data_IF_468592144906
#
_entry.id   IF_468592144906
#
_cell.length_a   1.000
_cell.length_b   1.000
_cell.length_c   1.000
_cell.angle_alpha   90.00
_cell.angle_beta   90.00
_cell.angle_gamma   90.00
#
_symmetry.space_group_name_H-M   'P 1'
#
loop_
_entity.id
_entity.type
_entity.pdbx_description
1 polymer ?
#
# COMPACT_ATOMS: atom_id res chain seq x y z
N UNK A 1 1.98 -10.67 30.33
CA UNK A 1 2.75 -10.60 30.00
C UNK A 1 3.01 -10.06 28.37
N UNK A 2 2.80 -8.66 28.17
CA UNK A 2 2.91 -8.25 26.78
C UNK A 2 3.94 -9.28 26.11
N UNK A 3 3.93 -9.62 25.11
CA UNK A 3 4.84 -10.17 24.29
C UNK A 3 5.28 -9.14 23.56
N UNK A 4 6.62 -8.91 23.04
CA UNK A 4 7.07 -7.54 22.69
C UNK A 4 7.10 -8.22 21.17
N UNK A 5 5.93 -7.33 20.77
CA UNK A 5 5.80 -7.24 19.52
C UNK A 5 6.75 -6.42 18.05
N UNK A 6 7.39 -7.79 17.31
CA UNK A 6 8.47 -7.27 16.69
C UNK A 6 8.50 -6.09 15.75
N UNK A 7 7.37 -6.02 15.35
CA UNK A 7 6.59 -5.22 14.25
C UNK A 7 6.45 -3.90 14.98
N UNK A 8 6.65 -3.63 15.97
CA UNK A 8 6.35 -2.14 16.59
C UNK A 8 7.88 -2.07 17.07
N UNK A 9 8.05 -0.16 17.32
CA UNK A 9 8.97 -0.08 17.46
C UNK A 9 8.95 1.53 17.64
N UNK A 10 10.46 2.39 17.06
CA UNK A 10 10.61 3.74 17.35
C UNK A 10 11.26 4.04 16.14
N UNK A 11 10.91 3.02 14.61
CA UNK A 11 11.27 3.62 13.84
C UNK A 11 10.63 2.51 12.51
N UNK A 12 9.81 3.37 11.86
CA UNK A 12 9.28 3.61 10.57
C UNK A 12 10.00 2.22 9.39
N UNK A 13 9.23 1.17 9.13
CA UNK A 13 10.11 0.43 7.92
C UNK A 13 10.30 1.16 6.76
N UNK A 14 10.87 0.33 5.56
CA UNK A 14 11.55 0.82 4.61
C UNK A 14 10.43 0.73 3.02
N UNK A 15 10.55 1.70 2.50
CA UNK A 15 10.28 1.51 1.10
C UNK A 15 11.19 0.70 0.39
N UNK A 16 10.43 -0.27 -0.08
CA UNK A 16 11.22 -1.35 -1.57
C UNK A 16 10.32 -1.03 -2.47
N UNK A 17 11.82 -1.31 -3.43
CA UNK A 17 11.33 -0.89 -5.04
C UNK A 17 11.69 -2.38 -5.45
N UNK A 18 11.45 -3.52 -5.31
CA UNK A 18 11.67 -5.09 -5.76
C UNK A 18 10.24 -5.78 -5.21
N UNK A 19 10.38 -7.06 -6.40
CA UNK A 19 9.67 -8.24 -5.41
C UNK A 19 9.87 -8.87 -4.49
N UNK A 20 9.28 -9.32 -3.81
CA UNK A 20 9.53 -10.11 -2.17
C UNK A 20 8.53 -11.35 -2.11
N UNK A 21 9.08 -12.93 -2.91
CA UNK A 21 8.42 -13.76 -2.67
C UNK A 21 7.46 -14.04 -1.71
N UNK A 22 7.81 -13.16 0.01
CA UNK A 22 6.88 -14.24 0.95
C UNK A 22 6.63 -12.58 1.91
N UNK A 23 5.24 -12.11 1.84
CA UNK A 23 4.82 -11.14 1.99
C UNK A 23 3.43 -11.29 2.47
N UNK A 24 2.59 -10.06 3.41
CA UNK A 24 1.39 -9.64 3.58
C UNK A 24 0.71 -8.79 2.50
N UNK A 25 -0.14 -8.74 1.68
CA UNK A 25 -0.79 -8.07 0.97
C UNK A 25 -1.83 -7.60 1.63
N UNK A 26 -2.29 -6.46 1.96
CA UNK A 26 -3.22 -5.47 2.49
C UNK A 26 -3.75 -4.11 1.72
N UNK A 27 -5.37 -4.12 2.31
CA UNK A 27 -5.97 -3.13 1.75
C UNK A 27 -7.07 -2.21 2.95
N UNK A 28 -7.34 -1.23 2.66
CA UNK A 28 -8.29 -0.63 3.39
C UNK A 28 -9.27 -0.10 2.88
N UNK A 29 -10.50 -0.09 3.54
CA UNK A 29 -11.70 0.47 3.68
C UNK A 29 -11.48 1.18 4.76
N UNK A 30 -11.93 3.31 4.35
CA UNK A 30 -12.32 3.86 5.52
C UNK A 30 -13.26 5.01 5.04
N UNK A 31 -13.63 5.80 6.41
CA UNK A 31 -14.86 7.04 6.39
C UNK A 31 -14.06 7.84 5.10
N UNK A 32 -13.36 7.99 4.63
CA UNK A 32 -12.88 9.11 4.10
C UNK A 32 -11.29 9.18 3.48
N UNK A 33 -10.73 10.21 3.05
CA UNK A 33 -9.22 9.92 2.22
C UNK A 33 -8.45 10.68 3.44
N UNK A 34 -8.37 11.15 4.52
CA UNK A 34 -7.71 12.47 5.62
C UNK A 34 -7.37 11.05 6.71
N UNK A 35 -6.18 10.80 6.94
CA UNK A 35 -5.77 9.83 7.92
C UNK A 35 -5.99 10.53 8.95
N UNK A 36 -5.98 12.15 9.19
CA UNK A 36 -6.28 13.03 10.38
C UNK A 36 -7.28 12.95 11.26
N UNK A 37 -8.71 12.58 10.06
CA UNK A 37 -10.22 12.87 10.95
C UNK A 37 -10.83 11.83 10.49
N UNK A 38 -10.36 10.61 9.49
CA UNK A 38 -11.59 9.65 9.03
C UNK A 38 -10.80 8.37 9.52
N UNK A 39 -11.63 7.06 9.63
CA UNK A 39 -11.68 6.07 10.59
C UNK A 39 -11.63 4.86 9.03
N UNK A 40 -10.89 3.65 10.06
CA UNK A 40 -11.02 2.19 9.15
C UNK A 40 -11.97 1.92 9.76
N UNK A 41 -12.74 1.31 8.47
CA UNK A 41 -14.25 0.56 8.30
C UNK A 41 -14.33 -0.98 7.80
N UNK A 42 -12.63 -1.26 7.28
CA UNK A 42 -12.69 -2.72 6.77
C UNK A 42 -10.97 -2.82 6.64
N UNK A 43 -10.35 -4.08 6.68
CA UNK A 43 -9.22 -4.19 6.87
C UNK A 43 -9.24 -5.76 6.09
N UNK A 44 -8.53 -5.83 5.19
CA UNK A 44 -8.09 -7.01 4.92
C UNK A 44 -7.13 -7.56 4.28
N UNK A 45 -6.33 -8.75 4.36
CA UNK A 45 -4.68 -8.66 3.84
C UNK A 45 -5.03 -10.49 3.23
N UNK A 46 -4.17 -10.62 2.30
CA UNK A 46 -3.69 -11.49 2.24
C UNK A 46 -1.97 -12.40 2.76
N UNK A 47 -2.14 -13.17 3.25
CA UNK A 47 -0.31 -13.79 3.44
C UNK A 47 -0.04 -15.12 2.57
N UNK A 48 1.13 -14.65 1.68
CA UNK A 48 1.47 -14.91 0.66
C UNK A 48 3.01 -15.58 0.84
N UNK A 49 3.18 -16.80 -0.04
CA UNK A 49 4.50 -17.29 0.67
C UNK A 49 4.64 -18.52 -1.14
N UNK A 50 5.55 -17.69 -1.15
CA UNK A 50 6.47 -18.22 -2.58
C UNK A 50 5.56 -17.69 -4.17
N UNK A 51 4.25 -16.67 -4.37
CA UNK A 51 3.38 -16.57 -4.89
C UNK A 51 1.67 -17.14 -4.98
N UNK A 52 1.61 -17.88 -3.45
CA UNK A 52 0.71 -18.80 -3.01
C UNK A 52 0.21 -17.85 -2.38
N UNK A 53 -1.48 -17.89 -1.88
CA UNK A 53 -2.13 -17.12 -0.89
C UNK A 53 -2.07 -18.24 -0.07
N UNK A 54 -1.41 -18.43 1.26
CA UNK A 54 -1.39 -19.80 2.57
C UNK A 54 -2.27 -19.26 3.62
N UNK A 55 -2.52 -17.81 3.86
CA UNK A 55 -4.13 -17.44 4.59
C UNK A 55 -4.62 -16.25 4.93
N UNK A 56 -5.72 -15.70 5.23
CA UNK A 56 -6.59 -14.31 4.75
C UNK A 56 -6.85 -13.91 5.81
N UNK A 57 -7.02 -12.40 5.81
CA UNK A 57 -7.50 -11.94 7.34
C UNK A 57 -8.58 -10.80 6.58
N UNK A 58 -9.87 -11.08 7.03
CA UNK A 58 -10.93 -9.50 6.31
C UNK A 58 -11.92 -9.78 7.62
N UNK A 59 -11.64 -8.48 8.34
CA UNK A 59 -12.44 -7.89 9.48
C UNK A 59 -13.19 -6.71 9.27
N UNK A 60 -14.52 -6.14 9.36
CA UNK A 60 -15.02 -5.31 9.17
C UNK A 60 -14.70 -4.47 10.71
N UNK A 61 -15.00 -2.65 10.96
CA UNK A 61 -14.40 -2.23 12.36
C UNK A 61 -15.57 -1.51 12.31
N UNK A 62 -15.63 -0.94 13.47
CA UNK A 62 -16.88 -0.15 13.73
C UNK A 62 -16.18 1.27 14.33
N UNK A 63 -16.22 2.38 13.13
CA UNK A 63 -15.73 3.53 13.29
C UNK A 63 -15.87 4.40 14.65
N UNK A 64 -16.92 3.96 15.22
CA UNK A 64 -17.69 4.65 16.70
C UNK A 64 -18.10 5.76 15.87
N UNK A 65 -18.89 5.97 15.07
CA UNK A 65 -19.16 7.44 14.46
C UNK A 65 -20.06 6.90 12.68
N UNK A 66 -20.65 7.67 12.07
CA UNK A 66 -21.70 7.30 11.17
C UNK A 66 -20.37 7.36 9.90
N UNK A 67 -20.65 6.40 9.02
CA UNK A 67 -19.92 6.40 7.73
C UNK A 67 -20.84 7.48 6.98
N UNK A 68 -19.74 8.78 6.42
CA UNK A 68 -20.43 9.47 5.11
C UNK A 68 -20.53 8.64 4.16
N UNK A 69 -21.76 9.04 3.64
CA UNK A 69 -22.55 8.54 2.37
C UNK A 69 -21.30 8.60 1.23
N UNK A 70 -21.01 9.47 1.05
CA UNK A 70 -19.65 9.64 0.05
C UNK A 70 -18.43 8.30 0.09
N UNK A 71 -18.77 7.75 0.95
CA UNK A 71 -17.61 6.30 1.57
C UNK A 71 -18.61 5.51 1.04
N UNK A 72 -19.88 5.27 1.41
CA UNK A 72 -20.45 4.07 1.19
C UNK A 72 -20.82 3.88 -0.11
N UNK A 73 -20.86 4.45 -0.71
CA UNK A 73 -21.18 5.22 -2.12
C UNK A 73 -19.99 4.53 -3.13
N UNK A 74 -18.66 4.44 -2.55
CA UNK A 74 -17.59 3.81 -3.26
C UNK A 74 -17.04 2.66 -2.58
N UNK A 75 -17.53 2.02 -0.96
CA UNK A 75 -17.02 0.66 -0.89
C UNK A 75 -17.95 -0.36 -0.44
N UNK A 76 -19.46 0.31 -0.48
CA UNK A 76 -20.67 -0.33 -0.42
C UNK A 76 -20.86 -1.06 1.46
N UNK A 77 -19.74 -0.25 2.25
CA UNK A 77 -20.16 -0.24 3.59
C UNK A 77 -21.19 0.62 3.97
N UNK A 78 -21.99 0.06 5.26
CA UNK A 78 -23.08 0.54 5.85
C UNK A 78 -22.45 0.74 7.13
N UNK A 79 -23.55 1.67 8.31
CA UNK A 79 -23.44 1.65 9.22
C UNK A 79 -24.10 0.62 9.82
N UNK A 80 -25.26 -0.04 9.11
CA UNK A 80 -25.78 -1.66 9.90
C UNK A 80 -24.63 -2.71 9.62
N UNK A 81 -23.47 -2.55 8.51
CA UNK A 81 -22.93 -3.47 8.24
C UNK A 81 -22.04 -3.74 9.51
N UNK A 82 -21.36 -2.36 10.17
CA UNK A 82 -20.37 -1.97 11.41
C UNK A 82 -20.64 -2.02 12.50
N UNK A 83 -21.98 -2.21 12.17
CA UNK A 83 -22.84 -1.67 13.76
C UNK A 83 -22.00 -3.20 15.18
N UNK A 84 -22.04 -4.15 14.96
CA UNK A 84 -21.56 -4.90 15.56
C UNK A 84 -20.46 -5.65 15.56
N UNK A 85 -19.50 -4.80 14.35
CA UNK A 85 -18.43 -5.34 14.58
C UNK A 85 -17.11 -4.75 15.79
N UNK A 86 -16.36 -5.03 15.33
CA UNK A 86 -15.11 -5.20 16.28
C UNK A 86 -14.74 -3.18 16.56
N UNK A 87 -14.16 -2.49 17.46
CA UNK A 87 -13.29 -1.40 17.24
C UNK A 87 -12.21 -1.82 16.83
N UNK A 88 -11.28 -0.99 16.35
CA UNK A 88 -10.11 -0.95 15.33
C UNK A 88 -9.45 -1.12 16.74
N UNK A 89 -8.91 -0.86 17.75
CA UNK A 89 -7.73 -0.94 18.28
C UNK A 89 -7.92 -2.76 18.95
N UNK A 90 -9.37 -3.71 18.55
CA UNK A 90 -8.80 -5.06 18.95
C UNK A 90 -8.20 -5.16 17.71
N UNK A 91 -9.13 -4.93 16.39
CA UNK A 91 -8.59 -5.33 14.88
C UNK A 91 -7.30 -5.29 14.52
N UNK A 92 -6.84 -4.03 14.90
CA UNK A 92 -5.47 -4.30 15.11
C UNK A 92 -4.25 -4.73 15.59
N UNK A 93 -4.85 -4.80 16.89
CA UNK A 93 -4.25 -6.62 17.80
C UNK A 93 -4.06 -7.40 16.61
N UNK A 94 -5.50 -7.98 16.33
CA UNK A 94 -5.48 -9.48 15.36
C UNK A 94 -4.18 -9.09 14.21
N UNK A 95 -4.76 -7.94 13.48
CA UNK A 95 -3.65 -7.68 12.31
C UNK A 95 -2.48 -7.42 12.67
N UNK A 96 -2.30 -6.83 13.85
CA UNK A 96 -0.52 -6.90 13.88
C UNK A 96 0.06 -8.64 13.99
N UNK A 97 -0.68 -9.06 14.94
CA UNK A 97 -0.78 -10.57 14.80
C UNK A 97 -0.21 -11.60 13.39
N UNK A 98 -1.01 -11.36 12.75
CA UNK A 98 -1.23 -11.55 11.46
C UNK A 98 -0.17 -11.27 10.31
N UNK A 99 0.32 -10.34 10.35
CA UNK A 99 1.77 -9.52 9.59
C UNK A 99 2.71 -10.19 10.04
N UNK A 100 2.93 -10.17 11.44
CA UNK A 100 4.27 -10.24 12.26
C UNK A 100 5.38 -9.56 12.12
N UNK A 101 6.67 -9.57 10.91
CA UNK A 101 7.79 -9.45 10.58
C UNK A 101 7.51 -9.28 8.74
N UNK A 102 6.32 -10.10 9.24
CA UNK A 102 6.68 -10.01 6.93
C UNK A 102 6.41 -8.81 6.32
N UNK A 103 7.31 -7.99 5.08
CA UNK A 103 7.13 -7.53 4.40
C UNK A 103 5.67 -7.25 3.82
N UNK A 104 5.46 -5.93 3.72
CA UNK A 104 3.54 -5.63 3.63
C UNK A 104 3.83 -4.92 1.83
N UNK A 105 2.65 -5.43 1.37
CA UNK A 105 2.31 -5.65 -0.18
C UNK A 105 1.12 -4.86 -0.03
N UNK A 106 0.55 -3.40 -0.76
CA UNK A 106 -0.08 -3.10 -1.44
C UNK A 106 -0.37 -1.98 -2.37
N UNK A 107 -1.51 -1.26 -2.95
CA UNK A 107 -1.69 -0.76 -4.01
C UNK A 107 -1.42 0.75 -3.36
N UNK A 108 -0.46 1.57 -3.58
CA UNK A 108 -0.51 3.20 -3.11
C UNK A 108 -0.70 3.42 -2.00
N UNK A 109 -0.07 2.35 -1.09
CA UNK A 109 -0.20 2.36 0.49
C UNK A 109 0.97 3.32 1.22
N UNK A 110 1.92 3.60 0.62
CA UNK A 110 2.89 4.75 0.87
C UNK A 110 2.03 5.87 1.18
N UNK A 111 0.92 6.12 0.54
CA UNK A 111 0.49 7.90 0.39
C UNK A 111 -0.64 7.45 1.03
N UNK A 112 -1.59 6.50 1.68
CA UNK A 112 -2.38 6.25 2.09
C UNK A 112 -2.62 5.50 3.12
N UNK A 113 -2.76 3.47 2.90
CA UNK A 113 -3.40 3.23 3.95
C UNK A 113 -1.77 3.13 5.28
N UNK A 114 -0.75 3.18 4.83
CA UNK A 114 0.52 2.92 5.59
C UNK A 114 0.41 4.18 7.00
N UNK A 115 -0.51 5.38 6.15
CA UNK A 115 -0.62 6.82 6.89
C UNK A 115 -1.42 6.20 8.27
N UNK A 116 -2.41 5.63 8.16
CA UNK A 116 -3.65 4.99 8.73
C UNK A 116 -3.09 4.47 9.97
N UNK A 117 -1.91 2.94 9.73
CA UNK A 117 -1.45 2.06 10.29
C UNK A 117 -0.63 2.68 10.91
N UNK A 118 0.30 4.04 10.70
CA UNK A 118 0.97 4.80 11.60
C UNK A 118 0.55 5.57 12.35
N UNK A 119 -0.86 6.29 12.04
CA UNK A 119 -1.34 6.63 13.22
C UNK A 119 -1.99 6.05 14.48
N UNK A 120 -2.57 4.77 13.92
CA UNK A 120 -3.21 4.12 14.97
C UNK A 120 -2.62 3.19 15.55
N UNK A 121 -1.52 2.56 15.56
CA UNK A 121 -0.40 2.06 16.27
C UNK A 121 0.61 2.90 17.39
N UNK A 122 0.53 4.33 16.37
CA UNK A 122 1.15 5.51 18.01
C UNK A 122 0.30 5.86 18.84
N UNK A 123 -1.12 5.68 17.76
CA UNK A 123 -2.50 6.19 19.08
C UNK A 123 -2.45 5.21 20.41
N UNK A 124 -2.41 3.75 19.94
CA UNK A 124 -3.04 2.72 20.66
C UNK A 124 -1.77 1.79 21.82
N UNK A 125 -0.74 2.08 20.58
CA UNK A 125 0.97 1.21 21.15
C UNK A 125 1.97 2.22 21.66
N UNK A 126 2.02 3.68 21.46
CA UNK A 126 3.25 4.67 21.52
C UNK A 126 3.88 4.13 20.99
N UNK A 127 3.80 3.84 19.48
CA UNK A 127 4.85 3.00 19.03
C UNK A 127 4.27 2.94 17.62
N UNK A 128 5.77 2.28 16.43
CA UNK A 128 5.24 2.58 15.00
C UNK A 128 5.34 1.25 14.08
N UNK A 129 4.97 1.19 13.34
CA UNK A 129 5.15 -0.31 12.61
C UNK A 129 6.42 -0.16 11.86
N UNK A 130 7.01 -1.17 12.40
CA UNK A 130 8.64 -1.17 11.55
C UNK A 130 8.77 -1.95 9.85
N UNK A 131 7.41 -2.68 9.64
CA UNK A 131 7.30 -3.64 8.82
C UNK A 131 7.93 -3.07 7.50
N UNK A 132 9.20 -3.07 6.80
CA UNK A 132 9.17 -3.06 5.31
C UNK A 132 8.54 -3.23 4.30
N UNK A 133 7.81 -2.14 3.28
CA UNK A 133 6.76 -2.74 2.11
C UNK A 133 7.25 -2.34 0.78
N UNK A 134 5.99 -2.61 0.46
CA UNK A 134 6.52 -2.98 -1.31
C UNK A 134 4.91 -1.69 -1.52
N UNK A 135 4.91 -0.91 -2.25
CA UNK A 135 3.96 -0.01 -2.99
C UNK A 135 3.75 -0.50 -4.85
N UNK A 136 2.87 -1.11 -4.85
CA UNK A 136 2.56 -1.68 -6.30
C UNK A 136 2.43 -0.81 -6.92
N UNK A 137 1.81 0.13 -6.68
CA UNK A 137 1.93 1.47 -7.97
C UNK A 137 3.22 2.26 -8.30
N UNK A 138 4.00 2.01 -7.07
CA UNK A 138 5.55 2.73 -7.29
C UNK A 138 6.23 1.42 -8.14
N UNK A 139 5.79 0.13 -7.63
CA UNK A 139 6.50 -0.85 -8.31
C UNK A 139 6.16 -1.14 -10.00
N UNK A 140 4.89 -0.83 -10.17
CA UNK A 140 4.44 -1.03 -11.54
C UNK A 140 5.26 0.15 -12.18
N UNK A 141 5.15 1.44 -11.78
CA UNK A 141 5.81 2.38 -12.65
C UNK A 141 6.92 2.11 -13.17
N UNK A 142 7.97 1.34 -12.26
CA UNK A 142 9.34 0.66 -12.73
C UNK A 142 9.34 -0.68 -13.88
N UNK A 143 8.43 -1.50 -13.86
CA UNK A 143 7.99 -2.60 -14.64
C UNK A 143 7.12 -2.10 -16.31
N UNK A 144 6.71 -1.40 -15.79
CA UNK A 144 5.59 -0.84 -17.46
C UNK A 144 5.75 0.72 -17.40
N UNK A 145 7.08 1.35 -17.37
CA UNK A 145 7.35 2.74 -17.91
C UNK A 145 6.13 3.24 -19.27
N UNK A 146 5.65 4.68 -18.74
CA UNK A 146 5.53 5.29 -19.88
C UNK A 146 3.95 4.71 -19.91
N UNK A 147 3.37 4.41 -18.98
CA UNK A 147 1.91 4.28 -19.15
C UNK A 147 1.01 5.55 -19.03
N UNK A 148 -0.14 5.52 -19.34
CA UNK A 148 -0.77 6.97 -18.84
C UNK A 148 -1.41 6.60 -17.21
N UNK A 149 -1.97 5.59 -17.18
CA UNK A 149 -2.63 5.26 -15.98
C UNK A 149 -2.15 3.90 -15.36
N UNK A 150 -1.91 4.11 -14.10
CA UNK A 150 -1.50 2.67 -12.73
C UNK A 150 -2.15 2.67 -11.78
N UNK A 151 -4.03 2.94 -11.71
CA UNK A 151 -4.75 2.42 -11.02
C UNK A 151 -4.76 0.67 -10.41
N UNK A 152 -4.95 0.41 -9.81
CA UNK A 152 -5.00 -1.23 -9.82
C UNK A 152 -6.06 -2.10 -11.15
N UNK A 153 -7.26 -1.05 -11.50
CA UNK A 153 -8.42 -1.71 -11.83
C UNK A 153 -7.78 -1.65 -13.75
N UNK A 154 -6.78 -0.38 -13.96
CA UNK A 154 -6.03 -0.59 -15.08
C UNK A 154 -5.13 -1.35 -15.09
N UNK A 155 -4.38 -2.21 -14.33
CA UNK A 155 -3.29 -2.99 -13.98
C UNK A 155 -4.15 -4.08 -14.50
N UNK A 156 -5.26 -4.69 -13.52
CA UNK A 156 -5.87 -5.57 -13.82
C UNK A 156 -5.82 -5.72 -15.29
N UNK A 157 -6.88 -4.91 -15.80
CA UNK A 157 -7.12 -5.10 -17.40
C UNK A 157 -6.03 -5.06 -18.15
N UNK A 158 -4.32 -4.45 -17.89
CA UNK A 158 -3.47 -5.52 -18.67
C UNK A 158 -3.08 -6.58 -18.50
N UNK A 159 -3.38 -7.42 -17.39
CA UNK A 159 -3.18 -8.99 -17.32
C UNK A 159 -4.41 -9.56 -17.37
N UNK A 160 -5.56 -9.04 -17.90
CA UNK A 160 -6.90 -10.09 -18.36
C UNK A 160 -7.28 -10.82 -16.55
N UNK A 161 -7.07 -9.75 -15.59
CA UNK A 161 -7.73 -9.71 -14.26
C UNK A 161 -8.78 -9.84 -14.24
N UNK A 162 -10.06 -10.37 -13.51
CA UNK A 162 -11.31 -10.09 -13.30
C UNK A 162 -11.13 -8.53 -12.21
N UNK A 163 -12.19 -7.46 -12.76
CA UNK A 163 -12.60 -6.48 -11.63
C UNK A 163 -13.58 -6.35 -10.94
N UNK A 164 -14.13 -7.96 -11.15
CA UNK A 164 -15.79 -7.77 -10.44
C UNK A 164 -15.12 -7.71 -8.84
N UNK A 165 -16.60 -6.61 -8.03
CA UNK A 165 -16.40 -6.85 -7.06
C UNK A 165 -15.25 -5.88 -6.18
N UNK A 166 -14.78 -5.15 -7.11
CA UNK A 166 -13.87 -4.12 -6.47
C UNK A 166 -14.62 -2.87 -5.80
N UNK A 167 -13.88 -2.12 -5.16
CA UNK A 167 -13.91 -1.42 -3.56
C UNK A 167 -15.01 -2.25 -2.15
N UNK A 168 -13.96 -3.77 -2.53
CA UNK A 168 -14.11 -4.48 -1.16
C UNK A 168 -12.43 -4.83 -0.82
N UNK A 169 -11.96 -4.43 0.08
CA UNK A 169 -10.76 -4.57 0.39
C UNK A 169 -9.59 -6.33 0.56
N UNK A 170 -11.08 -6.97 0.57
CA UNK A 170 -10.35 -8.71 0.53
C UNK A 170 -10.41 -8.71 -1.44
N UNK A 171 -11.55 -8.06 -2.02
CA UNK A 171 -11.24 -8.59 -3.53
C UNK A 171 -10.37 -7.61 -4.37
N UNK A 172 -9.66 -6.12 -4.07
CA UNK A 172 -9.10 -5.84 -4.33
C UNK A 172 -7.49 -5.67 -3.88
N UNK A 173 -7.40 -6.86 -2.48
CA UNK A 173 -6.00 -7.76 -2.35
C UNK A 173 -5.74 -8.68 -3.09
N UNK A 174 -6.90 -9.48 -3.54
CA UNK A 174 -7.11 -10.84 -4.41
C UNK A 174 -6.71 -10.14 -5.82
N UNK A 175 -7.06 -9.04 -6.37
CA UNK A 175 -6.60 -8.25 -7.66
C UNK A 175 -5.07 -7.50 -7.47
N UNK A 176 -4.60 -7.25 -6.39
CA UNK A 176 -3.54 -6.55 -6.18
C UNK A 176 -2.03 -7.98 -5.92
N UNK A 177 -2.39 -8.86 -5.83
CA UNK A 177 -1.90 -9.96 -5.32
C UNK A 177 -1.46 -10.92 -6.94
N UNK A 178 -2.68 -10.90 -7.59
CA UNK A 178 -2.03 -11.64 -9.08
C UNK A 178 -1.25 -10.22 -9.79
N UNK A 179 -1.56 -8.81 -9.83
CA UNK A 179 -1.23 -7.95 -10.40
C UNK A 179 0.55 -7.73 -10.29
N UNK A 180 0.77 -8.32 -8.68
CA UNK A 180 2.11 -8.30 -8.09
C UNK A 180 2.80 -8.73 -8.78
N UNK A 181 2.21 -10.16 -8.75
CA UNK A 181 2.84 -11.60 -9.27
C UNK A 181 3.39 -11.29 -10.69
N UNK A 182 2.20 -10.39 -11.47
CA UNK A 182 2.85 -10.30 -13.21
C UNK A 182 3.97 -9.57 -13.08
N UNK A 183 4.08 -8.20 -12.33
CA UNK A 183 4.81 -6.82 -12.65
C UNK A 183 6.22 -7.61 -11.50
N UNK A 184 6.01 -9.00 -11.15
CA UNK A 184 7.63 -9.78 -10.82
C UNK A 184 8.27 -10.04 -12.12
N UNK A 185 7.41 -10.91 -12.96
CA UNK A 185 7.56 -11.16 -14.20
C UNK A 185 8.08 -10.52 -15.41
N UNK A 186 7.52 -9.27 -15.28
CA UNK A 186 7.73 -8.16 -16.48
C UNK A 186 8.94 -7.46 -16.14
N UNK A 187 9.39 -7.42 -14.62
CA UNK A 187 10.97 -7.13 -14.27
C UNK A 187 12.09 -8.25 -14.95
N UNK A 188 11.83 -9.14 -14.56
CA UNK A 188 12.78 -9.95 -14.90
C UNK A 188 13.33 -10.48 -15.93
N UNK A 189 12.25 -9.40 -17.34
CA UNK A 189 12.50 -9.44 -18.53
C UNK A 189 13.12 -8.33 -18.70
N UNK A 190 13.15 -7.17 -18.16
CA UNK A 190 13.66 -6.37 -18.16
C UNK A 190 15.33 -6.36 -17.85
N UNK A 191 16.21 -6.04 -19.21
CA UNK A 191 17.81 -5.97 -18.67
C UNK A 191 18.26 -5.01 -17.77
N UNK A 192 18.81 -5.60 -16.52
CA UNK A 192 19.47 -4.57 -15.94
C UNK A 192 20.64 -3.75 -16.15
N UNK A 193 20.16 -2.39 -16.79
CA UNK A 193 21.49 -1.31 -16.73
C UNK A 193 22.10 -1.66 -16.12
N UNK A 194 22.94 -1.73 -15.09
CA UNK A 194 24.29 -1.71 -14.43
C UNK A 194 24.36 0.19 -14.15
N UNK A 195 23.39 0.63 -13.76
CA UNK A 195 24.15 2.45 -13.67
C UNK A 195 22.95 2.11 -12.55
N UNK A 196 23.52 2.45 -11.18
CA UNK A 196 22.70 3.14 -10.03
C UNK A 196 21.47 4.39 -9.91
N UNK A 197 19.90 3.70 -10.80
CA UNK A 197 19.06 5.03 -11.41
C UNK A 197 18.61 5.50 -9.66
N UNK A 198 19.04 6.75 -9.06
CA UNK A 198 18.72 7.67 -7.83
C UNK A 198 16.99 7.63 -8.23
N UNK A 199 16.22 6.68 -7.42
CA UNK A 199 14.61 6.67 -7.60
C UNK A 199 14.43 7.81 -6.84
N UNK A 200 12.51 8.78 -7.42
CA UNK A 200 12.25 9.66 -6.93
C UNK A 200 11.38 8.78 -5.09
N UNK A 201 11.50 9.71 -4.39
CA UNK A 201 11.13 8.86 -3.11
C UNK A 201 9.68 8.91 -3.22
N UNK A 202 8.87 10.30 -3.85
CA UNK A 202 7.43 10.52 -3.70
C UNK A 202 6.84 9.96 -5.06
N UNK A 203 7.32 9.02 -6.27
CA UNK A 203 6.70 8.56 -7.46
C UNK A 203 7.15 6.81 -7.80
N UNK A 204 8.50 6.85 -7.13
CA UNK A 204 9.51 5.78 -7.40
C UNK A 204 9.93 5.58 -9.16
N UNK A 205 9.46 7.02 -9.97
CA UNK A 205 10.25 6.82 -10.98
C UNK A 205 11.57 7.29 -11.06
N UNK A 206 12.75 7.33 -12.01
CA UNK A 206 14.00 7.43 -12.26
C UNK A 206 14.01 9.26 -12.10
N UNK A 207 15.11 9.64 -11.36
CA UNK A 207 15.60 11.52 -11.11
C UNK A 207 16.49 10.96 -12.31
N UNK A 208 16.38 12.69 -13.56
CA UNK A 208 17.16 12.47 -14.44
C UNK A 208 17.56 14.22 -13.96
N UNK A 209 19.29 13.71 -14.34
CA UNK A 209 20.10 15.29 -14.26
C UNK A 209 19.45 16.39 -14.96
N UNK A 210 18.60 17.63 -14.42
CA UNK A 210 18.71 18.73 -15.14
C UNK A 210 19.24 19.85 -14.95
N UNK A 211 19.68 20.64 -16.05
CA UNK A 211 19.78 22.02 -15.80
C UNK A 211 18.74 23.59 -15.45
N UNK A 212 18.77 23.99 -14.17
CA UNK A 212 17.77 24.83 -14.14
C UNK A 212 18.95 26.53 -13.59
N UNK A 213 17.77 27.58 -13.52
CA UNK A 213 18.64 28.82 -13.31
C UNK A 213 19.53 29.01 -11.95
N UNK A 214 19.34 28.00 -11.21
CA UNK A 214 20.62 27.92 -10.05
C UNK A 214 21.38 26.82 -10.22
N UNK A 215 21.76 26.48 -11.30
CA UNK A 215 22.75 25.08 -11.56
C UNK A 215 21.83 23.79 -11.44
N UNK A 216 22.59 22.49 -11.10
CA UNK A 216 22.01 21.84 -11.69
C UNK A 216 21.25 20.59 -10.37
N UNK A 217 20.21 19.76 -10.69
CA UNK A 217 19.48 19.00 -10.32
C UNK A 217 18.65 18.11 -10.25
N UNK A 218 18.80 17.20 -9.70
CA UNK A 218 17.98 15.88 -10.19
C UNK A 218 16.25 15.91 -9.55
N UNK A 219 15.64 16.05 -10.96
CA UNK A 219 14.21 15.91 -11.36
C UNK A 219 13.51 14.68 -11.95
N UNK A 220 12.39 14.82 -10.96
CA UNK A 220 11.76 13.82 -11.49
C UNK A 220 11.26 13.83 -13.34
N UNK A 221 11.36 12.23 -13.32
CA UNK A 221 11.16 11.85 -15.07
C UNK A 221 9.81 12.15 -15.08
N UNK A 222 8.50 11.94 -14.19
CA UNK A 222 7.20 12.18 -14.08
C UNK A 222 6.82 13.16 -13.94
N UNK A 223 7.42 14.10 -13.98
CA UNK A 223 6.78 15.41 -14.29
C UNK A 223 5.92 15.80 -15.89
N UNK A 224 4.87 16.74 -15.63
CA UNK A 224 4.83 17.42 -14.65
C UNK A 224 3.82 16.81 -13.44
N UNK A 225 3.42 15.57 -13.75
CA UNK A 225 2.61 14.74 -12.34
C UNK A 225 3.38 14.78 -11.49
N UNK A 226 4.73 14.32 -10.56
CA UNK A 226 5.53 14.54 -10.09
C UNK A 226 6.45 15.11 -10.09
N UNK A 227 6.56 16.34 -9.06
CA UNK A 227 7.36 17.87 -9.14
C UNK A 227 8.48 17.33 -8.14
N UNK A 228 8.71 16.20 -7.60
CA UNK A 228 9.98 15.83 -7.31
C UNK A 228 11.39 16.71 -7.75
N UNK A 229 12.20 17.26 -6.11
CA UNK A 229 13.21 17.90 -7.25
C UNK A 229 14.63 17.45 -6.15
N UNK A 230 15.75 17.39 -6.10
CA UNK A 230 16.75 17.31 -5.25
C UNK A 230 18.14 17.98 -5.77
N UNK A 231 18.44 18.96 -4.90
CA UNK A 231 19.78 19.38 -5.37
C UNK A 231 21.31 17.73 -5.81
N UNK A 232 22.44 18.48 -6.23
CA UNK A 232 23.12 17.36 -7.02
C UNK A 232 24.23 17.57 -5.99
#
# INVERSE_FOLDING_TARGET
>A
MVSERIMLGNKRGKLLNQYVPNYVLYDLETTGISCNYDEMIEISALKVRDGVIVDEFDELVNPMRPIPYAASAVNHITDEMVAGAPVFSVVLEEFLDFIRDDVLVGHNINRFDMKFLYRDCERYFAQTLTNDFVDTLKFARLCLPGRKHYRLGDLAEVYGIPTEGAHRALNDCKMNQQVFEWLAKEKTSVPTTNEKEILCPECGLPLKKRSGRYGEFWGCSGFPRCRYTRNV
#
